data_IF_706442661289
#
_entry.id   IF_706442661289
#
_cell.length_a   1.000
_cell.length_b   1.000
_cell.length_c   1.000
_cell.angle_alpha   90.00
_cell.angle_beta   90.00
_cell.angle_gamma   90.00
#
_symmetry.space_group_name_H-M   'P 1'
#
loop_
_entity.id
_entity.type
_entity.pdbx_description
1 polymer ?
#
# COMPACT_ATOMS: atom_id res chain seq x y z
N UNK A 1 -14.34 36.91 -16.99
CA UNK A 1 -12.80 36.89 -16.02
C UNK A 1 -12.05 36.12 -17.05
N UNK A 2 -11.06 35.89 -17.22
CA UNK A 2 -10.57 35.11 -18.24
C UNK A 2 -9.83 34.02 -17.20
N UNK A 3 -10.51 32.95 -17.18
CA UNK A 3 -9.24 31.79 -16.19
C UNK A 3 -8.25 31.80 -17.22
N UNK A 4 -6.79 31.88 -15.97
CA UNK A 4 -5.68 31.80 -16.79
C UNK A 4 -5.69 30.38 -17.75
N UNK A 5 -4.89 30.62 -18.89
CA UNK A 5 -4.53 29.16 -19.76
C UNK A 5 -2.85 28.58 -18.48
N UNK A 6 -3.21 27.65 -17.53
CA UNK A 6 -2.30 27.14 -16.93
C UNK A 6 -1.69 26.02 -17.47
N UNK A 7 -1.39 26.08 -18.80
CA UNK A 7 -0.97 25.26 -19.95
C UNK A 7 -0.44 25.53 -20.89
N UNK A 8 1.04 26.05 -20.45
CA UNK A 8 1.97 25.13 -21.42
C UNK A 8 3.45 25.76 -20.67
N UNK A 9 3.90 25.38 -19.56
CA UNK A 9 5.14 24.82 -18.63
C UNK A 9 5.19 23.91 -18.57
N UNK A 10 5.98 23.17 -19.09
CA UNK A 10 6.34 21.55 -18.72
C UNK A 10 7.16 21.64 -17.51
N UNK A 11 6.23 21.40 -16.36
CA UNK A 11 6.38 21.15 -14.90
C UNK A 11 7.41 19.50 -15.06
N UNK A 12 8.09 19.59 -14.74
CA UNK A 12 9.28 18.53 -15.00
C UNK A 12 8.34 17.35 -14.46
N UNK A 13 8.16 16.13 -15.30
CA UNK A 13 7.92 15.02 -14.83
C UNK A 13 9.26 14.39 -14.01
N UNK A 14 8.93 14.27 -12.34
CA UNK A 14 9.95 13.60 -11.61
C UNK A 14 9.58 11.84 -12.02
N UNK A 15 9.31 11.42 -12.31
CA UNK A 15 8.49 9.97 -12.78
C UNK A 15 6.85 9.80 -13.32
N UNK A 16 6.89 9.00 -14.34
CA UNK A 16 5.50 8.69 -14.57
C UNK A 16 5.52 6.97 -14.72
N UNK A 17 4.31 6.50 -14.72
CA UNK A 17 3.84 5.34 -14.92
C UNK A 17 2.86 5.07 -16.35
N UNK A 18 2.20 4.34 -16.57
CA UNK A 18 1.49 4.30 -17.62
C UNK A 18 1.24 2.66 -18.13
N UNK A 19 -0.42 2.83 -18.23
CA UNK A 19 -1.03 1.77 -18.97
C UNK A 19 -2.39 1.76 -19.79
N UNK A 20 -2.76 0.72 -20.33
CA UNK A 20 -3.56 0.66 -21.85
C UNK A 20 -4.49 0.01 -21.98
N UNK A 21 -5.61 0.39 -22.19
CA UNK A 21 -6.94 -0.83 -22.17
C UNK A 21 -7.85 -0.28 -23.07
N UNK A 22 -7.97 -1.09 -24.21
CA UNK A 22 -8.50 -1.07 -25.68
C UNK A 22 -7.93 0.20 -26.04
N UNK A 23 -9.10 1.08 -25.88
CA UNK A 23 -8.87 2.58 -26.73
C UNK A 23 -8.48 3.62 -26.03
N UNK A 24 -8.09 3.16 -24.76
CA UNK A 24 -7.74 4.34 -23.68
C UNK A 24 -6.53 4.07 -23.28
N UNK A 25 -5.53 4.94 -23.00
CA UNK A 25 -4.00 5.13 -22.35
C UNK A 25 -4.42 6.26 -21.21
N UNK A 26 -3.69 5.67 -19.91
CA UNK A 26 -3.94 6.31 -18.64
C UNK A 26 -2.49 6.08 -18.65
N UNK A 27 -1.97 7.55 -17.97
CA UNK A 27 -0.48 7.90 -17.54
C UNK A 27 -0.96 8.55 -15.74
N UNK A 28 -0.10 8.11 -15.37
CA UNK A 28 0.21 8.34 -13.92
C UNK A 28 1.43 9.11 -13.53
N UNK A 29 1.49 10.24 -13.99
CA UNK A 29 2.90 11.72 -13.48
C UNK A 29 3.06 11.82 -11.89
N UNK A 30 4.42 12.23 -11.67
CA UNK A 30 4.72 12.71 -10.55
C UNK A 30 5.35 13.54 -11.28
N UNK A 31 4.96 15.18 -10.51
CA UNK A 31 5.30 16.54 -11.30
C UNK A 31 5.69 17.03 -10.21
N UNK A 32 6.50 18.24 -10.65
CA UNK A 32 6.99 19.43 -9.57
C UNK A 32 5.94 20.50 -10.60
N UNK A 33 5.27 21.28 -9.44
CA UNK A 33 4.91 22.65 -9.58
C UNK A 33 5.72 23.83 -9.36
N UNK A 34 5.18 25.08 -10.18
CA UNK A 34 6.18 26.31 -10.36
C UNK A 34 6.87 26.80 -8.75
N UNK A 35 5.44 26.17 -7.57
CA UNK A 35 6.05 26.48 -6.58
C UNK A 35 6.77 25.91 -5.94
N UNK A 36 7.29 24.64 -6.33
CA UNK A 36 7.63 23.20 -5.61
C UNK A 36 6.82 22.89 -5.21
N UNK A 37 5.54 22.79 -4.75
CA UNK A 37 4.97 21.76 -4.71
C UNK A 37 5.00 20.53 -5.27
N UNK A 38 4.67 19.38 -4.95
CA UNK A 38 4.65 18.23 -5.40
C UNK A 38 3.31 17.58 -5.70
N UNK A 39 2.98 17.24 -6.65
CA UNK A 39 1.76 16.46 -7.65
C UNK A 39 1.46 15.69 -7.91
N UNK A 40 0.79 14.87 -7.99
CA UNK A 40 -0.17 13.46 -8.99
C UNK A 40 -1.33 13.99 -9.77
N UNK A 41 -0.93 13.40 -11.02
CA UNK A 41 -2.08 13.90 -12.07
C UNK A 41 -2.32 12.67 -12.60
N UNK A 42 -3.23 12.05 -13.04
CA UNK A 42 -3.46 10.64 -13.59
C UNK A 42 -4.16 11.42 -14.71
N UNK A 43 -3.78 10.95 -15.81
CA UNK A 43 -4.19 11.46 -17.41
C UNK A 43 -5.24 10.33 -18.33
N UNK A 44 -6.48 10.15 -18.09
CA UNK A 44 -7.36 9.33 -19.56
C UNK A 44 -7.37 9.72 -20.61
N UNK A 45 -6.28 9.21 -21.57
CA UNK A 45 -6.66 9.76 -22.76
C UNK A 45 -7.06 8.50 -23.87
N UNK A 46 -8.55 8.70 -24.93
CA UNK A 46 -8.92 8.06 -25.21
C UNK A 46 -8.85 8.43 -26.76
N UNK A 47 -8.87 7.33 -27.22
CA UNK A 47 -8.34 7.59 -28.92
C UNK A 47 -9.93 7.78 -29.86
N UNK A 48 -10.16 8.94 -30.44
CA UNK A 48 -11.74 8.50 -30.73
C UNK A 48 -11.50 7.86 -32.23
N UNK A 49 -12.79 7.71 -33.20
CA UNK A 49 -12.57 7.10 -34.62
C UNK A 49 -12.32 7.82 -35.56
N UNK A 50 -12.25 9.10 -34.91
CA UNK A 50 -11.66 10.33 -36.32
C UNK A 50 -10.32 10.08 -36.22
N UNK A 51 -9.62 9.46 -35.55
CA UNK A 51 -8.15 9.81 -35.43
C UNK A 51 -7.64 10.94 -33.98
N UNK A 52 -8.63 11.34 -33.56
CA UNK A 52 -8.31 12.57 -32.40
C UNK A 52 -7.84 11.39 -31.30
N UNK A 53 -7.74 12.36 -30.14
CA UNK A 53 -7.55 11.96 -28.77
C UNK A 53 -8.89 13.12 -27.96
N UNK A 54 -9.49 12.35 -27.25
CA UNK A 54 -9.52 12.80 -25.62
C UNK A 54 -9.00 13.32 -24.79
N UNK A 55 -8.57 13.68 -23.97
CA UNK A 55 -7.96 14.16 -22.39
C UNK A 55 -8.75 14.35 -21.49
N UNK A 56 -8.90 13.61 -19.96
CA UNK A 56 -9.55 14.19 -19.20
C UNK A 56 -8.03 13.56 -17.80
N UNK A 57 -8.17 14.61 -17.07
CA UNK A 57 -7.20 14.24 -16.15
C UNK A 57 -7.71 15.03 -14.28
N UNK A 58 -7.07 13.97 -14.19
CA UNK A 58 -7.63 14.69 -12.76
C UNK A 58 -5.83 14.67 -11.48
N UNK A 59 -5.99 15.83 -10.72
CA UNK A 59 -4.32 16.23 -9.72
C UNK A 59 -4.88 16.38 -8.76
N UNK A 60 -3.67 15.76 -8.30
CA UNK A 60 -3.89 15.78 -6.88
C UNK A 60 -2.29 16.55 -6.02
N UNK A 61 -2.55 17.54 -4.86
CA UNK A 61 -1.34 18.12 -4.33
C UNK A 61 -0.93 17.01 -3.37
N UNK A 62 0.72 17.04 -3.06
CA UNK A 62 1.34 16.48 -2.23
C UNK A 62 0.37 16.32 -0.73
N UNK A 63 -0.16 17.82 -0.62
CA UNK A 63 -0.50 18.31 0.63
C UNK A 63 -2.07 17.04 0.83
N UNK A 64 -2.65 16.49 -0.32
CA UNK A 64 -3.60 16.04 -0.19
C UNK A 64 -3.60 14.20 -0.13
N UNK A 65 -2.29 13.50 -0.76
CA UNK A 65 -1.70 12.44 -0.73
C UNK A 65 -2.39 11.44 0.26
N UNK A 66 -2.00 12.01 1.37
CA UNK A 66 -2.49 10.85 2.83
C UNK A 66 -4.03 10.85 2.77
N UNK A 67 -5.09 11.64 2.30
CA UNK A 67 -6.56 11.43 1.77
C UNK A 67 -6.51 10.41 0.44
N UNK A 68 -5.83 10.70 -0.59
CA UNK A 68 -5.89 9.96 -1.46
C UNK A 68 -5.88 8.38 -1.65
N UNK A 69 -4.64 8.27 -0.98
CA UNK A 69 -4.09 6.82 -0.88
C UNK A 69 -5.20 6.06 0.18
N UNK A 70 -5.66 6.80 1.22
CA UNK A 70 -6.68 6.57 2.09
C UNK A 70 -8.34 5.92 1.31
N UNK A 71 -8.31 6.84 0.63
CA UNK A 71 -9.88 6.54 -0.32
C UNK A 71 -9.73 5.89 -0.81
N UNK A 72 -7.70 5.48 -1.88
CA UNK A 72 -8.08 4.42 -2.55
C UNK A 72 -7.82 2.80 -1.82
N UNK A 73 -7.59 3.00 -1.04
CA UNK A 73 -7.20 1.97 0.22
C UNK A 73 -8.76 1.18 0.12
N UNK A 74 -9.50 2.22 0.95
CA UNK A 74 -11.19 1.73 1.60
C UNK A 74 -11.66 1.71 0.04
N UNK A 75 -11.83 1.85 -0.85
CA UNK A 75 -12.24 1.61 -2.51
C UNK A 75 -12.06 0.34 -2.57
N UNK A 76 -10.70 -0.20 -2.74
CA UNK A 76 -10.57 -1.40 -3.03
C UNK A 76 -10.49 -2.28 -2.18
N UNK A 77 -10.73 -1.97 -1.02
CA UNK A 77 -11.29 -3.20 0.04
C UNK A 77 -12.65 -3.35 -0.11
N UNK A 78 -13.50 -2.19 -0.65
CA UNK A 78 -14.85 -2.54 -0.53
C UNK A 78 -15.18 -3.02 -2.03
N UNK A 79 -14.10 -2.71 -2.85
CA UNK A 79 -14.53 -3.13 -4.34
C UNK A 79 -14.37 -5.00 -4.69
N UNK A 80 -13.03 -5.21 -3.52
CA UNK A 80 -12.97 -6.48 -3.52
C UNK A 80 -14.07 -7.19 -2.34
N UNK A 81 -14.99 -6.67 -1.33
CA UNK A 81 -15.70 -7.24 -0.84
C UNK A 81 -17.21 -7.68 -1.98
N UNK A 82 -17.11 -6.55 -2.67
CA UNK A 82 -18.43 -6.78 -3.73
C UNK A 82 -18.58 -7.89 -5.04
N UNK A 83 -17.03 -8.04 -5.11
CA UNK A 83 -17.10 -9.23 -6.26
C UNK A 83 -16.55 -10.79 -5.73
N UNK A 84 -18.06 -11.16 -5.50
CA UNK A 84 -18.23 -12.30 -5.18
C UNK A 84 -18.83 -12.78 -6.31
N UNK A 85 -18.67 -14.08 -7.50
CA UNK A 85 -18.89 -14.45 -8.57
C UNK A 85 -18.25 -14.11 -9.57
N UNK A 86 -16.63 -14.65 -9.81
CA UNK A 86 -16.60 -14.65 -11.41
C UNK A 86 -16.35 -13.69 -12.61
N UNK A 87 -15.16 -12.85 -12.57
CA UNK A 87 -14.52 -12.79 -13.73
C UNK A 87 -13.37 -12.69 -13.72
N UNK A 88 -12.25 -14.01 -14.55
CA UNK A 88 -11.07 -13.74 -14.95
C UNK A 88 -10.44 -12.36 -15.37
N UNK A 89 -9.41 -11.92 -14.38
CA UNK A 89 -8.91 -10.72 -14.60
C UNK A 89 -7.77 -11.33 -15.49
N UNK A 90 -7.82 -11.15 -16.80
CA UNK A 90 -6.73 -11.16 -17.63
C UNK A 90 -5.54 -10.59 -16.67
N UNK A 91 -4.48 -11.56 -16.66
CA UNK A 91 -3.17 -10.94 -16.44
C UNK A 91 -2.05 -10.25 -17.08
N UNK A 92 -2.23 -8.88 -16.24
CA UNK A 92 -1.69 -7.87 -16.88
C UNK A 92 -0.12 -8.22 -16.65
N UNK A 93 1.04 -8.16 -17.61
CA UNK A 93 2.24 -8.49 -17.36
C UNK A 93 2.85 -7.72 -16.06
N UNK A 94 3.11 -8.47 -15.38
CA UNK A 94 3.33 -7.59 -13.87
C UNK A 94 4.97 -6.99 -14.33
N UNK A 95 4.99 -5.36 -14.97
CA UNK A 95 5.73 -4.85 -14.85
C UNK A 95 7.08 -5.17 -13.49
N UNK A 96 7.80 -5.48 -14.36
CA UNK A 96 9.03 -6.45 -13.35
C UNK A 96 8.98 -6.62 -12.28
N UNK A 97 8.02 -7.20 -11.27
CA UNK A 97 8.53 -7.96 -10.11
C UNK A 97 9.82 -8.67 -10.07
N UNK A 98 10.90 -7.95 -9.13
CA UNK A 98 12.63 -8.80 -9.13
C UNK A 98 12.19 -10.10 -8.70
N UNK A 99 12.50 -11.24 -9.02
CA UNK A 99 12.67 -12.77 -8.33
C UNK A 99 12.81 -12.26 -6.80
N UNK A 100 12.07 -12.65 -6.25
CA UNK A 100 12.17 -12.05 -4.72
C UNK A 100 10.61 -12.56 -4.26
N UNK A 101 10.96 -13.06 -3.38
CA UNK A 101 9.84 -13.74 -1.95
C UNK A 101 8.56 -14.33 -2.62
N UNK A 102 8.24 -15.53 -2.94
CA UNK A 102 6.93 -15.75 -2.93
C UNK A 102 6.23 -14.97 -1.88
N UNK A 103 5.06 -14.26 -2.15
CA UNK A 103 4.39 -13.79 -1.22
C UNK A 103 2.78 -14.67 -0.54
N UNK A 104 2.88 -14.08 0.81
CA UNK A 104 1.52 -15.14 1.43
C UNK A 104 0.36 -15.81 0.84
N UNK A 105 0.19 -14.67 -0.31
CA UNK A 105 -0.84 -15.26 -1.09
C UNK A 105 -0.28 -16.32 -2.00
N UNK A 106 0.81 -16.68 -2.18
CA UNK A 106 1.34 -18.27 -2.94
C UNK A 106 1.35 -19.26 -1.63
N UNK A 107 1.16 -18.90 -0.68
CA UNK A 107 1.41 -20.15 0.26
C UNK A 107 -0.21 -21.26 0.09
N UNK A 108 -0.18 -22.17 1.43
CA UNK A 108 -1.38 -22.90 1.62
C UNK A 108 -2.54 -21.95 2.08
N UNK A 109 -3.43 -22.12 1.75
CA UNK A 109 -4.58 -20.98 2.68
C UNK A 109 -4.72 -21.56 4.05
N UNK A 110 -4.51 -22.82 4.26
CA UNK A 110 -4.08 -22.56 5.88
C UNK A 110 -3.13 -22.32 6.57
N UNK A 111 -2.44 -22.08 5.62
CA UNK A 111 -0.47 -21.13 6.70
C UNK A 111 -0.75 -19.77 6.61
N UNK A 112 -1.26 -19.18 5.43
CA UNK A 112 -1.91 -18.08 5.81
C UNK A 112 -2.14 -17.29 6.84
N UNK A 113 -2.00 -15.44 7.63
CA UNK A 113 -2.22 -15.76 8.89
C UNK A 113 -4.01 -15.40 8.80
N UNK A 114 -4.05 -14.58 8.11
CA UNK A 114 -5.53 -14.21 8.28
C UNK A 114 -6.51 -15.49 7.92
N UNK A 115 -6.77 -16.13 7.26
CA UNK A 115 -7.53 -17.74 6.87
C UNK A 115 -6.87 -18.58 7.81
N UNK A 116 -5.50 -18.92 8.55
CA UNK A 116 -5.31 -19.32 9.38
C UNK A 116 -5.85 -19.28 11.18
N UNK A 117 -6.41 -18.09 11.39
CA UNK A 117 -6.68 -16.68 12.47
C UNK A 117 -7.97 -17.60 12.07
N UNK A 118 -9.01 -17.51 11.26
CA UNK A 118 -10.67 -17.87 11.12
C UNK A 118 -10.87 -19.46 11.11
N UNK A 119 -9.71 -19.78 10.59
CA UNK A 119 -10.00 -21.60 10.68
C UNK A 119 -9.49 -22.46 12.34
N UNK A 120 -8.57 -21.69 12.51
CA UNK A 120 -7.80 -22.12 13.53
C UNK A 120 -7.86 -20.98 15.66
N UNK A 121 -8.17 -19.84 14.71
CA UNK A 121 -7.90 -19.08 16.24
C UNK A 121 -6.93 -18.03 16.07
N UNK A 122 -7.04 -17.31 17.43
CA UNK A 122 -5.97 -16.66 17.26
C UNK A 122 -4.09 -17.53 18.27
N UNK A 123 -4.64 -18.87 18.76
CA UNK A 123 -3.54 -19.76 19.52
C UNK A 123 -2.53 -19.97 18.48
N UNK A 124 -2.95 -20.23 17.44
CA UNK A 124 -2.07 -21.21 16.21
C UNK A 124 -1.55 -19.98 15.59
N UNK A 125 -1.42 -18.53 15.71
CA UNK A 125 -0.27 -17.61 15.21
C UNK A 125 0.51 -17.38 16.01
N UNK A 126 1.87 -17.45 15.66
CA UNK A 126 2.70 -16.39 16.25
C UNK A 126 2.76 -15.59 16.08
N UNK A 127 3.49 -14.95 16.97
CA UNK A 127 3.57 -13.29 17.11
C UNK A 127 4.26 -12.36 16.17
N UNK A 128 4.63 -13.44 14.94
CA UNK A 128 5.04 -12.47 13.76
C UNK A 128 3.98 -13.10 13.03
N UNK A 129 3.02 -13.44 12.54
CA UNK A 129 2.11 -13.93 11.79
C UNK A 129 1.02 -12.36 12.84
N UNK A 130 0.61 -12.54 14.19
CA UNK A 130 0.24 -11.61 14.46
C UNK A 130 0.53 -10.21 14.15
N UNK A 131 1.68 -9.90 14.21
CA UNK A 131 2.35 -8.65 13.85
C UNK A 131 1.87 -8.50 11.87
N UNK A 132 2.16 -9.30 11.44
CA UNK A 132 1.79 -9.58 10.29
C UNK A 132 0.13 -8.66 9.83
N UNK A 133 -0.37 -9.18 10.30
CA UNK A 133 -2.03 -8.98 10.43
C UNK A 133 -2.18 -7.34 10.86
N UNK A 134 -1.55 -6.84 11.51
CA UNK A 134 -1.37 -5.45 11.62
C UNK A 134 -0.79 -4.46 10.78
N UNK A 135 0.25 -5.20 10.43
CA UNK A 135 1.05 -4.18 8.99
C UNK A 135 0.02 -4.46 7.68
N UNK A 136 -0.50 -5.32 7.67
CA UNK A 136 -1.47 -5.31 6.13
C UNK A 136 -0.79 -6.06 5.16
N UNK A 137 0.58 -5.69 5.02
CA UNK A 137 1.17 -6.14 3.19
C UNK A 137 3.18 -6.52 3.88
N UNK A 138 4.11 -6.63 3.66
CA UNK A 138 5.40 -6.67 3.31
C UNK A 138 5.80 -5.56 2.22
N UNK A 139 6.79 -6.08 1.79
CA UNK A 139 8.30 -5.14 0.98
C UNK A 139 7.59 -6.40 -0.64
N UNK A 140 7.59 -5.55 -1.74
CA UNK A 140 8.34 -6.42 -2.86
C UNK A 140 8.82 -7.77 -3.14
N UNK A 141 10.12 -7.80 -2.23
CA UNK A 141 11.45 -8.29 -1.82
C UNK A 141 11.26 -9.27 -0.16
N UNK A 142 9.96 -9.24 0.60
CA UNK A 142 10.43 -9.63 2.26
C UNK A 142 8.67 -9.52 2.64
N UNK A 143 7.35 -10.76 2.90
CA UNK A 143 6.57 -11.23 3.41
C UNK A 143 6.05 -9.59 4.04
N UNK A 144 5.18 -9.74 4.96
CA UNK A 144 4.84 -8.92 6.18
C UNK A 144 4.87 -10.14 7.25
N UNK A 145 5.16 -11.52 6.92
CA UNK A 145 5.79 -12.57 8.16
C UNK A 145 7.22 -12.44 8.49
N UNK A 146 7.94 -12.47 7.43
CA UNK A 146 9.28 -12.44 7.21
C UNK A 146 9.99 -10.99 7.58
N UNK A 147 9.11 -10.26 7.70
CA UNK A 147 9.52 -8.56 8.00
C UNK A 147 9.01 -8.33 9.22
N UNK A 148 7.85 -8.84 9.92
CA UNK A 148 7.50 -8.95 11.24
C UNK A 148 8.87 -10.25 12.66
N UNK A 149 9.28 -11.31 11.64
CA UNK A 149 10.20 -12.02 12.19
C UNK A 149 11.62 -11.50 12.45
N UNK A 150 11.80 -10.15 11.07
CA UNK A 150 13.01 -9.89 11.15
C UNK A 150 12.97 -8.50 12.58
N UNK A 151 11.94 -7.76 12.82
CA UNK A 151 11.56 -6.60 13.68
C UNK A 151 11.69 -7.80 15.48
N UNK A 152 10.96 -7.90 15.17
CA UNK A 152 11.17 -9.75 16.45
C UNK A 152 12.29 -10.24 16.77
N UNK A 153 13.15 -10.36 15.94
CA UNK A 153 14.51 -10.44 16.20
C UNK A 153 15.52 -9.81 16.40
N UNK A 154 15.22 -8.60 15.97
CA UNK A 154 16.07 -7.60 16.81
C UNK A 154 15.84 -6.98 18.07
N UNK A 155 14.87 -7.59 18.65
CA UNK A 155 14.31 -7.14 20.08
C UNK A 155 14.64 -8.71 20.52
N UNK A 156 15.41 -9.50 20.04
CA UNK A 156 15.43 -10.97 21.11
C UNK A 156 14.02 -11.89 21.38
N UNK A 157 13.03 -11.71 19.83
CA UNK A 157 11.96 -12.31 20.12
C UNK A 157 11.07 -11.66 21.16
N UNK A 158 11.21 -10.84 22.00
CA UNK A 158 10.50 -10.27 23.25
C UNK A 158 9.76 -9.30 23.23
N UNK A 159 8.36 -9.67 22.67
CA UNK A 159 7.00 -8.48 22.77
C UNK A 159 7.52 -6.90 23.62
N UNK A 160 7.91 -7.81 25.18
CA UNK A 160 7.68 -6.56 26.03
C UNK A 160 8.60 -5.47 26.06
N UNK A 161 10.03 -5.84 25.32
CA UNK A 161 11.25 -4.99 24.81
C UNK A 161 10.99 -3.93 23.22
N UNK A 162 9.94 -5.08 22.76
CA UNK A 162 9.42 -4.34 21.64
C UNK A 162 8.19 -2.95 21.67
N UNK A 163 7.62 -3.28 22.62
CA UNK A 163 6.62 -2.45 23.44
C UNK A 163 7.34 -1.24 24.36
N UNK A 164 8.47 -1.13 24.80
CA UNK A 164 9.54 -0.24 24.72
C UNK A 164 10.25 0.49 23.67
N UNK A 165 9.99 0.61 22.27
CA UNK A 165 10.49 1.20 21.11
C UNK A 165 9.72 2.50 20.83
N UNK A 166 10.43 3.45 20.39
CA UNK A 166 10.11 4.32 19.66
C UNK A 166 9.77 4.32 17.91
N UNK A 167 8.35 5.10 17.18
CA UNK A 167 8.47 5.02 16.28
C UNK A 167 9.83 4.86 15.39
N UNK A 168 10.61 5.61 15.79
CA UNK A 168 11.46 5.79 14.97
C UNK A 168 13.04 4.67 14.88
N UNK A 169 12.56 4.09 15.73
CA UNK A 169 13.27 2.45 15.98
C UNK A 169 12.84 1.72 15.37
N UNK A 170 11.41 1.56 14.72
CA UNK A 170 10.73 0.61 13.87
C UNK A 170 10.65 1.30 12.57
N UNK A 171 11.09 2.55 12.69
CA UNK A 171 10.83 2.87 11.09
C UNK A 171 12.54 2.93 10.32
N UNK A 172 13.27 1.68 11.25
CA UNK A 172 14.74 1.87 10.73
C UNK A 172 14.72 0.61 9.46
N UNK A 173 13.53 -0.48 10.13
CA UNK A 173 13.02 -1.22 8.84
C UNK A 173 12.59 -1.07 8.19
N UNK A 174 13.18 -1.12 6.63
CA UNK A 174 12.92 -0.92 5.46
C UNK A 174 11.55 -1.36 4.83
N UNK A 175 10.48 -0.35 5.18
CA UNK A 175 9.04 -0.85 4.74
C UNK A 175 8.09 -0.85 6.00
N UNK A 176 8.45 -0.16 6.97
CA UNK A 176 8.02 -0.02 8.08
C UNK A 176 7.91 1.85 8.41
N UNK A 177 6.92 1.95 7.63
CA UNK A 177 6.82 3.68 7.71
C UNK A 177 5.81 3.90 8.99
N UNK A 178 5.30 5.05 9.41
CA UNK A 178 4.74 5.67 10.74
C UNK A 178 3.52 4.59 10.61
N UNK A 179 2.33 4.96 9.28
CA UNK A 179 1.31 3.83 9.31
C UNK A 179 1.62 2.18 10.43
N UNK A 180 2.70 1.61 9.71
CA UNK A 180 2.57 0.44 10.20
C UNK A 180 3.34 0.23 11.46
N UNK A 181 4.22 1.54 11.89
CA UNK A 181 5.05 1.40 13.46
C UNK A 181 3.79 1.91 14.59
N UNK A 182 2.73 2.76 14.01
CA UNK A 182 2.08 3.25 15.03
C UNK A 182 1.07 1.74 15.31
N UNK A 183 0.72 1.54 14.39
CA UNK A 183 -0.05 0.10 14.51
C UNK A 183 0.63 -1.04 15.53
N UNK A 184 1.91 -1.73 15.37
CA UNK A 184 2.34 -2.39 15.94
C UNK A 184 2.33 -1.76 17.64
N UNK A 185 2.88 -0.81 17.68
CA UNK A 185 3.19 0.38 18.94
C UNK A 185 1.66 0.30 19.61
N UNK A 186 0.93 0.78 19.22
CA UNK A 186 -0.60 0.73 19.52
C UNK A 186 -1.09 -0.71 19.95
N UNK A 187 -0.87 -1.32 19.39
CA UNK A 187 -1.64 -2.92 19.53
C UNK A 187 -0.76 -3.65 20.61
N UNK A 188 0.52 -3.31 20.83
CA UNK A 188 1.19 -3.75 22.29
C UNK A 188 0.55 -3.01 23.56
N UNK A 189 0.96 -1.68 23.30
CA UNK A 189 0.15 -0.95 24.18
C UNK A 189 -1.20 -1.20 24.55
N UNK A 190 -1.83 -1.68 24.18
CA UNK A 190 -3.32 -1.93 24.41
C UNK A 190 -3.09 -3.36 25.14
N UNK A 191 -1.98 -4.59 24.54
CA UNK A 191 -1.96 -5.74 25.00
C UNK A 191 -1.27 -5.12 26.65
N UNK A 192 -0.26 -4.09 26.84
CA UNK A 192 0.23 -4.07 28.12
C UNK A 192 -0.64 -3.43 29.18
N UNK A 193 -1.91 -2.59 28.70
CA UNK A 193 -3.21 -1.89 29.28
C UNK A 193 -3.77 -3.54 29.98
N UNK A 194 -4.22 -3.96 29.07
CA UNK A 194 -5.19 -4.96 29.50
C UNK A 194 -4.76 -5.94 30.59
N UNK A 195 -3.29 -6.18 30.58
CA UNK A 195 -2.15 -7.03 31.48
C UNK A 195 -2.11 -6.04 33.12
N UNK A 196 -2.45 -4.69 33.14
CA UNK A 196 -2.56 -4.37 33.94
C UNK A 196 -3.55 -3.48 35.12
N UNK A 197 -4.57 -4.51 34.01
CA UNK A 197 -5.70 -4.49 34.83
C UNK A 197 -5.94 -5.41 35.79
N UNK A 198 -4.87 -6.10 36.27
CA UNK A 198 -4.98 -7.72 36.96
C UNK A 198 -4.61 -7.19 38.49
#
# INVERSE_FOLDING_TARGET
MCVPKLLDMKNPNLTSENFSSANRNYFIDFKRAINNSNYICITRSDKLQTGGYRRSNVVVFEEDFHFLVSAFSSLFQSAAHLHLEKSEYKNIPRLTCHKGVKGIKTWNPDMRPREKFVTHGTDALSDAELMAMLIGSGRPDQSAVALCEAILKAVGGRLDLLATKDHKSLSRFNGIGIAKSSAILAALELGRRMCAVG
#
